data_IF_976065711539
#
_entry.id   IF_976065711539
#
_cell.length_a   1.000
_cell.length_b   1.000
_cell.length_c   1.000
_cell.angle_alpha   90.00
_cell.angle_beta   90.00
_cell.angle_gamma   90.00
#
_symmetry.space_group_name_H-M   'P 1'
#
loop_
_entity.id
_entity.type
_entity.pdbx_description
1 polymer ?
#
# COMPACT_ATOMS: atom_id res chain seq x y z
N UNK A 1 -14.98 15.85 11.16
CA UNK A 1 -15.74 14.64 11.36
C UNK A 1 -14.41 13.44 10.90
N UNK A 2 -13.95 12.38 11.75
CA UNK A 2 -12.79 11.28 11.16
C UNK A 2 -13.54 10.63 10.27
N UNK A 3 -12.66 10.13 9.09
CA UNK A 3 -13.20 9.45 7.71
C UNK A 3 -13.56 8.12 7.92
N UNK A 4 -12.65 7.36 8.66
CA UNK A 4 -13.36 6.04 9.72
C UNK A 4 -14.39 6.07 10.78
N UNK A 5 -15.26 7.11 11.20
CA UNK A 5 -16.86 7.16 11.33
C UNK A 5 -17.70 7.25 9.99
N UNK A 6 -17.28 7.51 9.25
CA UNK A 6 -18.52 7.68 8.02
C UNK A 6 -18.29 6.39 7.48
N UNK A 7 -17.24 5.48 7.55
CA UNK A 7 -17.55 4.00 7.24
C UNK A 7 -18.04 3.36 8.24
N UNK A 8 -17.62 3.90 9.57
CA UNK A 8 -18.63 2.95 10.83
C UNK A 8 -20.04 3.24 10.51
N UNK A 9 -20.48 4.19 10.28
CA UNK A 9 -21.73 5.18 10.23
C UNK A 9 -22.32 4.04 9.24
N UNK A 10 -21.75 4.00 7.67
CA UNK A 10 -22.42 3.17 6.26
C UNK A 10 -22.48 1.87 6.42
N UNK A 11 -21.75 1.16 7.23
CA UNK A 11 -21.61 0.16 7.60
C UNK A 11 -22.50 -0.61 9.13
N UNK A 12 -22.91 0.48 9.63
CA UNK A 12 -23.61 0.18 11.13
C UNK A 12 -25.10 -0.48 10.76
N UNK A 13 -25.15 0.17 9.55
CA UNK A 13 -26.97 0.12 9.47
C UNK A 13 -26.52 -1.67 8.47
N UNK A 14 -27.63 -2.44 8.55
CA UNK A 14 -28.31 -3.63 8.01
C UNK A 14 -28.61 -3.44 6.61
N UNK A 15 -28.23 -2.13 5.78
CA UNK A 15 -28.29 -3.04 4.37
C UNK A 15 -28.06 -4.60 3.76
N UNK A 16 -28.73 -5.26 3.04
CA UNK A 16 -29.00 -6.10 2.78
C UNK A 16 -27.50 -5.93 1.38
N UNK A 17 -26.53 -5.66 1.40
CA UNK A 17 -25.52 -5.01 0.21
C UNK A 17 -24.72 -6.42 0.15
N UNK A 18 -24.35 -6.99 -1.01
CA UNK A 18 -23.98 -7.77 -1.35
C UNK A 18 -22.64 -7.86 -1.07
N UNK A 19 -21.45 -8.83 -1.11
CA UNK A 19 -20.12 -8.80 -0.46
C UNK A 19 -19.76 -7.80 -1.70
N UNK A 20 -19.47 -8.13 -2.58
CA UNK A 20 -19.26 -7.21 -4.26
C UNK A 20 -19.41 -5.71 -3.74
N UNK A 21 -20.70 -5.74 -3.56
CA UNK A 21 -21.43 -3.92 -3.31
C UNK A 21 -20.44 -3.42 -1.73
N UNK A 22 -19.93 -3.87 -0.93
CA UNK A 22 -19.18 -3.39 -0.02
C UNK A 22 -17.73 -3.63 -0.20
N UNK A 23 -17.29 -4.13 -1.06
CA UNK A 23 -16.01 -3.81 -1.50
C UNK A 23 -15.81 -2.25 -2.57
N UNK A 24 -16.83 -1.70 -2.84
CA UNK A 24 -16.67 -0.94 -3.90
C UNK A 24 -16.18 0.42 -2.65
N UNK A 25 -17.25 0.87 -2.21
CA UNK A 25 -16.79 1.93 -0.97
C UNK A 25 -15.47 1.76 -0.42
N UNK A 26 -15.23 0.48 0.07
CA UNK A 26 -13.76 0.22 0.76
C UNK A 26 -13.01 0.71 -0.56
N UNK A 27 -13.05 0.36 -1.92
CA UNK A 27 -11.53 0.71 -2.73
C UNK A 27 -11.82 1.84 -3.17
N UNK A 28 -12.60 2.50 -3.05
CA UNK A 28 -13.57 3.80 -3.39
C UNK A 28 -12.97 5.12 -2.32
N UNK A 29 -12.79 4.93 -0.71
CA UNK A 29 -12.35 5.41 0.06
C UNK A 29 -10.75 5.12 0.81
N UNK A 30 -10.82 3.62 0.78
CA UNK A 30 -9.02 3.56 1.47
C UNK A 30 -8.62 3.09 0.45
N UNK A 31 -9.18 2.67 -0.50
CA UNK A 31 -8.36 1.98 -1.77
C UNK A 31 -7.49 3.20 -2.10
N UNK A 32 -8.17 3.99 -2.71
CA UNK A 32 -8.20 5.78 -3.85
C UNK A 32 -7.26 6.45 -2.63
N UNK A 33 -7.30 6.59 -1.36
CA UNK A 33 -6.15 7.09 -0.57
C UNK A 33 -4.59 6.77 -0.48
N UNK A 34 -4.67 4.95 -0.37
CA UNK A 34 -3.34 4.57 -0.52
C UNK A 34 -3.18 4.61 -2.14
N UNK A 35 -3.90 4.20 -3.31
CA UNK A 35 -3.23 4.32 -4.49
C UNK A 35 -2.75 5.90 -4.54
N UNK A 36 -3.48 6.41 -3.94
CA UNK A 36 -2.86 8.12 -5.08
C UNK A 36 -1.87 8.21 -3.67
N UNK A 37 -1.80 8.12 -3.01
CA UNK A 37 -0.57 8.44 -2.18
C UNK A 37 0.43 7.92 -1.55
N UNK A 38 0.45 6.51 -2.93
CA UNK A 38 1.93 5.88 -2.97
C UNK A 38 2.99 6.14 -2.76
N UNK A 39 3.55 6.83 -3.27
CA UNK A 39 4.86 7.58 -3.73
C UNK A 39 5.46 8.03 -2.28
N UNK A 40 4.53 8.81 -1.33
CA UNK A 40 4.82 9.42 -0.19
C UNK A 40 4.92 8.37 0.92
N UNK A 41 3.47 7.13 0.54
CA UNK A 41 3.70 6.50 1.80
C UNK A 41 4.84 5.08 1.64
N UNK A 42 5.38 5.13 0.80
CA UNK A 42 6.40 4.16 0.25
C UNK A 42 7.64 4.75 1.39
N UNK A 43 7.65 6.19 1.59
CA UNK A 43 8.55 6.98 2.53
C UNK A 43 9.31 6.75 3.88
N UNK A 44 7.59 6.31 4.29
CA UNK A 44 7.11 5.92 5.79
C UNK A 44 8.05 5.35 6.49
N UNK A 45 8.49 5.61 7.67
CA UNK A 45 9.25 4.32 8.89
C UNK A 45 7.96 3.39 8.79
N UNK A 46 8.69 2.12 9.34
CA UNK A 46 7.61 0.80 9.77
C UNK A 46 6.65 1.16 10.81
N UNK A 47 7.37 1.84 11.55
CA UNK A 47 6.63 2.18 12.48
C UNK A 47 4.89 3.22 12.32
N UNK A 48 4.94 4.33 11.23
CA UNK A 48 4.23 4.83 10.46
C UNK A 48 3.22 3.75 9.47
N UNK A 49 3.82 2.47 8.85
CA UNK A 49 3.04 1.58 7.84
C UNK A 49 2.43 0.60 8.66
N UNK A 50 2.91 0.35 10.12
CA UNK A 50 2.48 -0.31 11.13
C UNK A 50 0.46 0.32 11.18
N UNK A 51 1.03 1.58 11.70
CA UNK A 51 -0.42 2.73 11.97
C UNK A 51 -1.51 2.74 10.69
N UNK A 52 -0.63 2.41 9.65
CA UNK A 52 -2.07 2.60 8.42
C UNK A 52 -2.34 1.00 8.45
N UNK A 53 -1.68 -0.17 8.70
CA UNK A 53 -2.20 -1.42 8.99
C UNK A 53 -3.01 -1.73 9.70
N UNK A 54 -3.12 -1.02 10.70
CA UNK A 54 -3.87 -1.26 11.58
C UNK A 54 -5.73 -0.37 11.34
N UNK A 55 -5.35 0.43 10.89
CA UNK A 55 -6.90 1.64 9.88
C UNK A 55 -7.37 0.67 9.36
N UNK A 56 -6.36 -0.34 8.33
CA UNK A 56 -7.12 -0.81 7.17
C UNK A 56 -7.67 -2.02 7.73
N UNK A 57 -7.08 -2.70 9.00
CA UNK A 57 -7.50 -3.84 9.06
C UNK A 57 -8.69 -3.53 10.14
N UNK A 58 -8.57 -2.64 10.83
CA UNK A 58 -9.67 -1.67 11.55
C UNK A 58 -11.43 -1.73 10.11
N UNK A 59 -11.15 -1.24 9.00
CA UNK A 59 -11.92 -1.01 8.02
C UNK A 59 -12.47 -1.78 7.81
N UNK A 60 -11.46 -2.81 7.12
CA UNK A 60 -11.57 -4.70 6.58
C UNK A 60 -12.47 -5.58 7.65
N UNK A 61 -12.25 -4.89 9.23
CA UNK A 61 -13.42 -5.77 10.18
C UNK A 61 -14.65 -4.90 9.86
N UNK A 62 -14.93 -4.41 9.80
CA UNK A 62 -16.61 -3.69 9.90
C UNK A 62 -16.96 -3.43 8.45
N UNK A 63 -16.09 -3.53 7.60
CA UNK A 63 -16.96 -4.17 6.02
C UNK A 63 -17.41 -5.45 6.36
N UNK A 64 -16.63 -6.38 6.65
CA UNK A 64 -17.04 -7.99 6.93
C UNK A 64 -17.68 -8.26 7.63
N UNK A 65 -17.96 -7.36 8.90
CA UNK A 65 -18.51 -7.17 10.25
C UNK A 65 -18.06 -8.52 10.88
N UNK A 66 -16.48 -8.54 10.44
CA UNK A 66 -15.59 -9.13 11.72
C UNK A 66 -15.54 -8.95 13.29
N UNK A 67 -15.23 -10.18 13.79
CA UNK A 67 -15.44 -9.68 15.52
C UNK A 67 -13.60 -8.85 15.57
N UNK A 68 -13.94 -8.43 16.47
CA UNK A 68 -12.31 -7.42 16.59
C UNK A 68 -11.47 -8.61 16.80
N UNK A 69 -11.17 -9.68 17.82
CA UNK A 69 -10.23 -10.65 18.07
C UNK A 69 -10.31 -11.43 16.81
N UNK A 70 -10.58 -11.94 15.88
CA UNK A 70 -10.04 -11.87 14.42
C UNK A 70 -8.98 -11.92 13.81
N UNK A 71 -7.75 -12.46 14.05
CA UNK A 71 -6.27 -12.10 13.74
C UNK A 71 -5.90 -11.07 12.53
N UNK A 72 -5.03 -10.66 12.73
CA UNK A 72 -4.80 -9.33 11.10
C UNK A 72 -3.83 -10.89 9.96
N UNK A 73 -3.47 -11.82 10.53
CA UNK A 73 -3.24 -12.90 9.60
C UNK A 73 -4.54 -13.65 8.71
N UNK A 74 -5.09 -13.93 9.43
CA UNK A 74 -6.26 -14.43 9.60
C UNK A 74 -7.15 -14.04 7.94
N UNK A 75 -7.47 -12.25 8.35
CA UNK A 75 -7.86 -10.92 7.55
C UNK A 75 -7.09 -11.46 6.12
N UNK A 76 -5.87 -11.00 5.82
CA UNK A 76 -5.61 -11.76 4.94
C UNK A 76 -6.03 -12.78 3.98
N UNK A 77 -5.64 -13.88 4.59
CA UNK A 77 -6.41 -15.16 4.21
C UNK A 77 -7.63 -15.20 3.44
N UNK A 78 -8.32 -14.61 4.02
CA UNK A 78 -9.93 -14.56 3.75
C UNK A 78 -9.99 -13.74 2.72
N UNK A 79 -9.43 -12.68 2.57
CA UNK A 79 -9.56 -11.50 1.66
C UNK A 79 -9.33 -11.49 0.83
N UNK A 80 -9.36 -12.82 -0.09
CA UNK A 80 -9.23 -12.88 -1.98
C UNK A 80 -10.83 -12.50 -2.18
N UNK A 81 -12.18 -11.90 -1.51
CA UNK A 81 -13.36 -11.14 -1.88
C UNK A 81 -13.44 -9.75 -1.69
N UNK A 82 -12.47 -9.05 -1.25
CA UNK A 82 -12.06 -7.54 -0.90
C UNK A 82 -10.76 -7.11 -2.35
N UNK A 83 -9.28 -8.06 -2.36
CA UNK A 83 -8.46 -7.50 -2.88
C UNK A 83 -7.47 -6.64 -2.25
N UNK A 84 -7.48 -6.87 -1.28
CA UNK A 84 -6.93 -6.15 -0.34
C UNK A 84 -5.64 -7.09 0.24
N UNK A 85 -4.43 -6.33 -0.18
CA UNK A 85 -3.53 -7.12 0.35
C UNK A 85 -2.70 -6.25 1.38
N UNK A 86 -1.52 -6.40 1.80
CA UNK A 86 -1.10 -6.06 3.44
C UNK A 86 -0.29 -4.60 2.39
N UNK A 87 -0.05 -3.57 3.35
CA UNK A 87 -0.13 -2.20 3.07
C UNK A 87 1.51 -2.21 2.49
N UNK A 88 2.16 -2.84 3.13
CA UNK A 88 3.58 -3.17 2.23
C UNK A 88 3.88 -3.66 0.81
N UNK A 89 3.07 -4.54 0.68
CA UNK A 89 3.36 -5.60 -0.63
C UNK A 89 2.57 -4.58 -1.72
N UNK A 90 0.99 -3.86 -0.93
CA UNK A 90 0.45 -3.14 -2.09
C UNK A 90 1.43 -2.02 -2.53
N UNK A 91 2.03 -1.17 -1.84
CA UNK A 91 3.04 0.20 -1.91
C UNK A 91 3.75 -0.51 -3.05
N UNK A 92 4.48 -1.46 -2.65
CA UNK A 92 5.88 -2.13 -3.37
C UNK A 92 4.97 -2.60 -4.54
N UNK A 93 4.24 -3.35 -4.85
CA UNK A 93 3.07 -3.16 -6.02
C UNK A 93 3.06 -2.59 -7.14
N UNK A 94 2.68 -1.45 -6.08
CA UNK A 94 2.24 -0.35 -7.26
C UNK A 94 3.36 1.12 -7.24
N UNK A 95 4.63 0.56 -6.94
CA UNK A 95 5.75 1.40 -6.91
C UNK A 95 6.19 0.15 -8.43
N UNK A 96 6.22 -0.44 -8.31
CA UNK A 96 6.96 -1.12 -9.10
C UNK A 96 6.12 -1.55 -10.90
N UNK A 97 4.86 -1.36 -10.50
CA UNK A 97 4.05 -1.35 -11.40
C UNK A 97 4.70 0.24 -11.96
N UNK A 98 4.35 1.23 -11.06
CA UNK A 98 4.50 2.63 -11.68
C UNK A 98 5.77 2.98 -12.34
N UNK A 99 7.27 2.06 -11.78
CA UNK A 99 8.39 2.38 -12.15
C UNK A 99 8.29 1.48 -13.76
N UNK A 100 7.86 0.21 -13.70
CA UNK A 100 7.87 -0.25 -14.69
C UNK A 100 7.12 0.45 -16.35
N UNK A 101 6.28 0.98 -16.19
CA UNK A 101 5.17 1.84 -16.84
C UNK A 101 5.93 2.79 -17.39
N UNK A 102 6.64 3.28 -16.46
CA UNK A 102 6.86 4.69 -16.68
C UNK A 102 8.44 4.77 -17.49
N UNK A 103 9.04 3.26 -17.24
CA UNK A 103 9.95 3.20 -18.36
C UNK A 103 9.59 2.52 -19.74
N UNK A 104 8.40 1.65 -19.67
CA UNK A 104 8.08 1.25 -21.57
C UNK A 104 7.32 2.78 -21.63
N UNK A 105 6.83 3.59 -21.07
CA UNK A 105 6.92 4.91 -21.96
C UNK A 105 7.56 5.92 -21.67
N UNK A 106 8.54 6.05 -21.61
CA UNK A 106 10.16 6.10 -21.86
C UNK A 106 10.30 7.50 -21.05
N UNK A 107 9.32 7.21 -19.90
CA UNK A 107 8.96 9.03 -19.31
C UNK A 107 10.32 9.24 -18.76
N UNK A 108 10.77 10.98 -19.43
CA UNK A 108 11.91 11.47 -18.97
C UNK A 108 12.46 11.20 -17.53
N UNK A 109 11.92 11.60 -16.52
CA UNK A 109 12.24 11.58 -15.22
C UNK A 109 12.89 10.25 -14.59
N UNK A 110 11.92 9.38 -15.04
CA UNK A 110 12.22 7.98 -14.74
C UNK A 110 13.39 7.81 -15.52
N UNK A 111 14.02 7.64 -16.29
CA UNK A 111 15.00 7.39 -17.31
C UNK A 111 16.15 7.95 -16.53
N UNK A 112 15.91 9.27 -16.11
CA UNK A 112 17.07 10.45 -15.29
C UNK A 112 17.32 9.72 -14.10
N UNK A 113 16.21 9.45 -13.58
CA UNK A 113 16.70 8.87 -11.99
C UNK A 113 17.33 7.55 -12.22
N UNK A 114 16.90 6.46 -13.07
CA UNK A 114 17.44 5.81 -13.26
C UNK A 114 19.00 5.38 -13.16
N UNK A 115 19.09 6.37 -14.36
CA UNK A 115 20.28 6.65 -14.79
C UNK A 115 21.67 6.79 -13.45
N UNK A 116 20.74 7.64 -12.74
CA UNK A 116 21.70 8.87 -11.49
C UNK A 116 21.48 7.84 -10.68
N UNK A 117 20.41 6.92 -10.29
CA UNK A 117 20.92 5.86 -9.55
C UNK A 117 21.45 4.94 -9.65
N UNK A 118 21.90 4.58 -11.17
CA UNK A 118 22.93 3.25 -11.41
C UNK A 118 24.16 3.92 -11.65
N UNK A 119 24.65 5.37 -12.27
CA UNK A 119 26.00 5.63 -11.59
C UNK A 119 26.67 5.99 -10.13
N UNK A 120 25.46 6.21 -9.24
CA UNK A 120 25.58 6.51 -7.71
C UNK A 120 25.97 4.81 -7.14
N UNK A 121 25.38 3.77 -7.46
CA UNK A 121 25.57 2.50 -7.33
C UNK A 121 27.16 2.06 -7.88
N UNK A 122 28.00 2.51 -8.93
CA UNK A 122 29.06 2.00 -9.35
C UNK A 122 30.16 2.72 -8.50
N UNK A 123 29.97 4.19 -8.57
CA UNK A 123 30.67 4.69 -7.13
C UNK A 123 31.00 4.23 -6.01
N UNK A 124 29.63 3.84 -5.32
CA UNK A 124 30.12 3.40 -4.36
C UNK A 124 30.67 1.96 -4.22
N UNK A 125 30.40 1.21 -5.36
CA UNK A 125 31.59 -0.33 -5.50
C UNK A 125 32.99 0.25 -5.78
N UNK A 126 33.17 1.46 -6.31
CA UNK A 126 34.73 1.85 -6.21
C UNK A 126 34.86 2.58 -5.42
N UNK A 127 34.33 3.24 -4.81
CA UNK A 127 35.31 3.56 -3.16
C UNK A 127 35.30 2.62 -1.98
N UNK A 128 34.09 1.48 -2.12
CA UNK A 128 34.10 -0.12 -1.69
C UNK A 128 35.88 -0.86 -1.90
N UNK A 129 35.81 -1.22 -3.35
CA UNK A 129 37.48 -1.58 -3.80
C UNK A 129 38.21 -1.17 -3.05
N UNK A 130 38.22 0.33 -3.00
CA UNK A 130 39.48 0.80 -2.66
C UNK A 130 40.20 0.98 -0.76
N UNK A 131 39.01 0.81 -0.20
CA UNK A 131 39.48 0.55 1.38
C UNK A 131 39.74 -0.68 1.62
N UNK A 132 39.43 -1.98 0.43
CA UNK A 132 39.58 -3.50 1.10
C UNK A 132 41.48 -3.61 0.72
N UNK A 133 42.01 -2.91 -0.37
CA UNK A 133 43.64 -2.38 -0.27
C UNK A 133 43.93 -2.51 0.98
N UNK A 134 43.55 -1.90 2.46
CA UNK A 134 44.53 -1.26 3.27
C UNK A 134 44.06 -1.81 4.46
#
# INVERSE_FOLDING_TARGET
MNRLNKIKILYSKNWKLNHNSLASPYKAVIGSILDYNFPCLNSFSKSGLQKLQVIQNTAVRCILKLPLRTSSESLFYTENKLNASKIDHRLSNLLENYLCNSLDYSVPLTKRLVSDVGNRLQSIDKIQKSTDFY
#
